data_IF_481219600818
#
_entry.id   IF_481219600818
#
_cell.length_a   1.000
_cell.length_b   1.000
_cell.length_c   1.000
_cell.angle_alpha   90.00
_cell.angle_beta   90.00
_cell.angle_gamma   90.00
#
_symmetry.space_group_name_H-M   'P 1'
#
loop_
_entity.id
_entity.type
_entity.pdbx_description
1 polymer ?
#
# COMPACT_ATOMS: atom_id res chain seq x y z
N UNK A 1 26.24 -3.27 -9.22
CA UNK A 1 24.85 -3.13 -9.53
C UNK A 1 23.63 -2.97 -8.48
N UNK A 2 23.80 -2.56 -7.40
CA UNK A 2 22.91 -1.83 -6.21
C UNK A 2 22.97 -0.53 -6.91
N UNK A 3 23.57 0.38 -7.55
CA UNK A 3 23.67 1.73 -8.33
C UNK A 3 23.37 1.73 -9.72
N UNK A 4 22.97 0.29 -10.34
CA UNK A 4 21.93 0.44 -11.48
C UNK A 4 20.18 0.20 -11.28
N UNK A 5 20.26 -0.63 -10.20
CA UNK A 5 18.70 -0.84 -9.96
C UNK A 5 18.19 0.35 -8.89
N UNK A 6 19.20 1.16 -7.99
CA UNK A 6 18.28 1.95 -7.98
C UNK A 6 18.36 2.96 -8.87
N UNK A 7 19.27 3.40 -9.66
CA UNK A 7 19.06 4.46 -10.75
C UNK A 7 17.97 4.13 -11.90
N UNK A 8 17.64 3.01 -12.47
CA UNK A 8 16.71 2.62 -13.26
C UNK A 8 15.33 2.50 -12.60
N UNK A 9 14.94 2.74 -11.15
CA UNK A 9 13.74 3.11 -10.02
C UNK A 9 13.83 4.26 -10.54
N UNK A 10 14.91 5.16 -10.20
CA UNK A 10 14.67 6.65 -9.74
C UNK A 10 14.76 7.43 -11.73
N UNK A 11 15.03 7.10 -12.71
CA UNK A 11 14.83 7.58 -13.85
C UNK A 11 13.60 7.54 -14.32
N UNK A 12 12.64 6.11 -14.30
CA UNK A 12 11.71 5.98 -14.78
C UNK A 12 10.21 5.63 -14.23
N UNK A 13 10.02 5.98 -13.38
CA UNK A 13 9.15 5.83 -12.30
C UNK A 13 8.17 7.57 -11.93
N UNK A 14 7.47 8.00 -12.43
CA UNK A 14 6.98 9.52 -12.39
C UNK A 14 5.93 9.00 -10.71
N UNK A 15 6.86 8.86 -9.56
CA UNK A 15 6.13 8.72 -8.10
C UNK A 15 5.00 9.90 -8.03
N UNK A 16 3.55 9.75 -8.09
CA UNK A 16 2.95 10.92 -7.97
C UNK A 16 2.30 10.06 -6.50
N UNK A 17 1.29 11.41 -6.03
CA UNK A 17 0.63 11.40 -5.02
C UNK A 17 -0.40 9.97 -4.42
N UNK A 18 -0.75 9.35 -6.08
CA UNK A 18 -1.67 8.31 -6.02
C UNK A 18 -0.75 6.44 -5.30
N UNK A 19 0.47 6.61 -6.28
CA UNK A 19 1.26 5.62 -5.90
C UNK A 19 1.98 5.31 -4.48
N UNK A 20 1.70 6.75 -3.79
CA UNK A 20 2.88 7.29 -2.66
C UNK A 20 1.83 6.44 -1.63
N UNK A 21 0.00 6.63 -1.85
CA UNK A 21 -0.76 6.34 -0.94
C UNK A 21 -0.86 5.16 -1.10
N UNK A 22 -1.07 4.43 -2.62
CA UNK A 22 -1.08 3.12 -2.68
C UNK A 22 -0.08 1.74 -1.89
N UNK A 23 1.26 2.85 -1.97
CA UNK A 23 2.55 1.90 -1.69
C UNK A 23 1.99 1.97 0.23
N UNK A 24 1.83 3.20 0.61
CA UNK A 24 1.30 3.34 2.16
C UNK A 24 0.16 2.51 2.39
N UNK A 25 -0.42 2.24 1.80
CA UNK A 25 -1.59 1.37 2.10
C UNK A 25 -1.38 0.05 1.95
N UNK A 26 -0.41 -0.76 1.19
CA UNK A 26 0.27 -2.19 1.31
C UNK A 26 0.68 -1.85 2.85
N UNK A 27 1.73 -1.09 2.78
CA UNK A 27 2.60 -1.59 3.88
C UNK A 27 2.00 -1.13 5.34
N UNK A 28 1.23 -0.33 5.56
CA UNK A 28 0.17 -0.53 7.01
C UNK A 28 -0.51 -1.59 7.15
N UNK A 29 -0.86 -2.51 5.93
CA UNK A 29 -1.72 -3.55 6.00
C UNK A 29 -0.40 -4.48 6.60
N UNK A 30 0.29 -4.86 5.96
CA UNK A 30 1.68 -5.80 6.16
C UNK A 30 2.18 -5.62 7.65
N UNK A 31 1.90 -3.95 8.18
CA UNK A 31 2.54 -3.61 9.61
C UNK A 31 1.30 -4.05 10.47
N UNK A 32 -0.17 -3.91 9.96
CA UNK A 32 -1.09 -4.51 10.97
C UNK A 32 -0.69 -5.97 11.01
N UNK A 33 -1.25 -7.03 9.98
CA UNK A 33 -0.59 -8.43 10.12
C UNK A 33 0.63 -8.94 10.91
N UNK A 34 1.65 -7.99 10.64
CA UNK A 34 2.86 -8.35 11.07
C UNK A 34 2.67 -7.95 12.72
N UNK A 35 2.16 -6.81 13.13
CA UNK A 35 1.56 -6.80 14.38
C UNK A 35 0.90 -7.75 15.53
N UNK A 36 -0.27 -7.55 14.13
CA UNK A 36 -1.21 -8.91 15.03
C UNK A 36 -0.49 -10.14 15.11
N UNK A 37 0.07 -10.83 14.28
CA UNK A 37 1.08 -12.40 14.49
C UNK A 37 1.88 -12.04 15.69
N UNK A 38 2.75 -10.82 15.94
CA UNK A 38 3.25 -10.49 16.87
C UNK A 38 2.53 -10.37 18.33
N UNK A 39 1.41 -10.13 18.51
CA UNK A 39 0.45 -10.24 20.02
C UNK A 39 0.57 -11.33 19.79
N UNK A 40 -0.03 -12.14 19.33
CA UNK A 40 -0.91 -13.50 19.08
C UNK A 40 0.45 -14.27 19.88
N UNK A 41 1.34 -14.22 19.20
CA UNK A 41 2.36 -15.80 19.10
C UNK A 41 3.13 -15.26 20.36
N UNK A 42 3.40 -13.88 21.32
CA UNK A 42 3.91 -13.54 21.93
C UNK A 42 3.81 -14.26 23.22
N UNK A 43 5.28 -14.99 23.93
CA UNK A 43 4.79 -16.11 25.14
C UNK A 43 4.08 -15.08 26.29
N UNK A 44 5.11 -14.23 26.29
CA UNK A 44 4.59 -12.78 27.59
C UNK A 44 3.94 -11.82 27.24
N UNK A 45 3.02 -11.26 28.43
CA UNK A 45 2.74 -10.06 28.82
C UNK A 45 3.01 -8.29 28.29
N UNK A 46 3.99 -8.84 28.48
CA UNK A 46 4.95 -7.42 27.97
C UNK A 46 5.05 -6.98 26.90
N UNK A 47 5.82 -8.47 26.09
CA UNK A 47 5.81 -8.33 24.39
C UNK A 47 4.11 -7.91 24.04
N UNK A 48 2.69 -8.58 24.21
CA UNK A 48 2.01 -8.34 23.73
C UNK A 48 1.21 -6.92 24.45
N UNK A 49 1.65 -6.33 25.17
CA UNK A 49 1.13 -4.33 25.45
C UNK A 49 2.03 -3.74 24.83
N UNK A 50 3.29 -4.32 24.23
CA UNK A 50 4.54 -3.53 23.39
C UNK A 50 3.38 -3.10 21.78
N UNK A 51 2.80 -4.58 21.51
CA UNK A 51 2.77 -4.80 20.37
C UNK A 51 1.20 -4.20 19.91
N UNK A 52 0.05 -4.72 20.66
CA UNK A 52 -0.94 -4.43 20.80
C UNK A 52 -1.58 -3.05 20.39
N UNK A 53 -0.80 -2.24 20.82
CA UNK A 53 -0.88 -0.56 20.27
C UNK A 53 -0.24 0.08 18.82
N UNK A 54 0.55 -0.56 18.00
CA UNK A 54 1.03 -0.80 16.66
C UNK A 54 0.13 -1.24 16.43
N UNK A 55 -0.53 -2.63 16.41
CA UNK A 55 -1.52 -2.91 15.61
C UNK A 55 -2.42 -1.84 15.26
N UNK A 56 -3.10 -1.35 16.26
CA UNK A 56 -4.20 -0.61 16.18
C UNK A 56 -3.86 1.13 15.71
N UNK A 57 -2.66 1.52 15.36
CA UNK A 57 -2.07 2.55 14.65
C UNK A 57 -1.94 1.72 13.44
N UNK A 58 -1.72 1.18 13.03
CA UNK A 58 -1.71 0.45 11.40
C UNK A 58 -2.69 0.67 10.91
N UNK A 59 -3.69 -0.05 11.78
CA UNK A 59 -5.10 0.02 11.19
C UNK A 59 -6.20 1.29 10.83
N UNK A 60 -5.94 2.30 12.09
CA UNK A 60 -6.02 3.56 11.75
C UNK A 60 -5.48 4.44 10.71
N UNK A 61 -4.37 4.41 10.73
CA UNK A 61 -3.18 4.85 9.58
C UNK A 61 -3.74 4.23 8.43
N UNK A 62 -4.09 3.22 8.23
CA UNK A 62 -4.54 2.27 6.87
C UNK A 62 -6.03 2.70 6.28
N UNK A 63 -7.06 3.34 7.65
CA UNK A 63 -8.49 3.48 7.59
C UNK A 63 -8.14 5.21 6.66
N UNK A 64 -7.57 6.17 7.55
CA UNK A 64 -7.11 7.67 7.55
C UNK A 64 -6.64 7.46 5.92
N UNK A 65 -5.79 6.88 5.49
CA UNK A 65 -5.67 6.53 4.28
C UNK A 65 -6.59 6.06 3.03
N UNK A 66 -7.27 5.07 3.04
CA UNK A 66 -8.30 4.64 2.58
C UNK A 66 -9.43 5.77 2.27
N UNK A 67 -9.48 6.68 3.26
CA UNK A 67 -10.60 7.55 3.36
C UNK A 67 -10.39 8.60 2.72
N UNK A 68 -8.56 9.25 2.44
CA UNK A 68 -8.20 9.73 1.89
C UNK A 68 -8.23 10.03 0.30
N UNK A 69 -8.08 8.26 0.01
CA UNK A 69 -7.43 7.29 -1.52
C UNK A 69 -8.74 7.32 -2.27
N UNK A 70 -9.78 7.47 -1.29
CA UNK A 70 -11.36 7.61 -1.62
C UNK A 70 -11.52 8.83 -2.37
N UNK A 71 -11.39 9.89 -1.33
CA UNK A 71 -11.82 11.12 -0.87
C UNK A 71 -11.17 11.58 -2.68
N UNK A 72 -9.79 11.34 -2.95
CA UNK A 72 -9.48 12.04 -3.97
C UNK A 72 -9.09 11.07 -4.90
N UNK A 73 -10.27 10.14 -5.52
CA UNK A 73 -10.55 9.69 -6.58
C UNK A 73 -9.65 8.51 -6.90
N UNK A 74 -8.32 8.46 -6.22
CA UNK A 74 -7.51 7.39 -6.51
C UNK A 74 -8.20 5.54 -6.82
N UNK A 75 -8.82 5.74 -5.25
CA UNK A 75 -9.68 4.35 -4.93
C UNK A 75 -11.38 4.34 -5.36
N UNK A 76 -11.81 3.72 -5.81
CA UNK A 76 -13.56 3.80 -6.55
C UNK A 76 -13.77 2.69 -5.61
N UNK A 77 -14.18 2.02 -4.72
CA UNK A 77 -14.53 1.15 -3.73
C UNK A 77 -15.81 0.44 -4.19
N UNK A 78 -16.53 1.16 -5.29
CA UNK A 78 -18.47 1.03 -5.89
C UNK A 78 -17.93 1.26 -7.08
N UNK A 79 -16.71 0.89 -8.08
CA UNK A 79 -16.85 1.37 -9.70
C UNK A 79 -17.12 -0.96 -9.99
N UNK A 80 -18.16 -0.76 -11.35
CA UNK A 80 -18.60 -1.90 -11.55
C UNK A 80 -16.86 -2.83 -11.98
N UNK A 81 -17.15 -4.63 -11.64
CA UNK A 81 -16.15 -4.75 -12.01
C UNK A 81 -15.49 -5.20 -13.48
N UNK A 82 -16.48 -4.34 -14.45
CA UNK A 82 -16.05 -4.01 -15.64
C UNK A 82 -14.87 -3.19 -16.23
N UNK A 83 -15.47 -2.41 -15.38
CA UNK A 83 -13.90 -0.87 -15.09
C UNK A 83 -13.39 -0.76 -14.47
N UNK A 84 -12.75 -1.69 -13.09
CA UNK A 84 -12.12 -1.77 -12.14
C UNK A 84 -10.90 -2.90 -13.60
N UNK A 85 -11.34 -3.78 -13.89
CA UNK A 85 -10.76 -4.43 -14.99
C UNK A 85 -10.21 -3.84 -16.07
N UNK A 86 -10.85 -2.81 -16.61
CA UNK A 86 -10.26 -1.92 -17.86
C UNK A 86 -9.75 -0.56 -17.47
N UNK A 87 -9.61 -0.17 -16.23
CA UNK A 87 -8.63 0.33 -15.45
C UNK A 87 -7.65 -0.61 -15.38
N UNK A 88 -7.52 -1.43 -14.55
CA UNK A 88 -6.25 -2.31 -14.23
C UNK A 88 -5.19 -2.34 -16.13
N UNK A 89 -6.28 -3.14 -17.29
CA UNK A 89 -6.05 -3.07 -18.12
C UNK A 89 -5.02 -1.88 -18.72
N UNK A 90 -5.43 -1.01 -19.21
CA UNK A 90 -4.98 0.54 -19.36
C UNK A 90 -3.87 0.79 -18.64
N UNK A 91 -3.59 0.63 -17.31
CA UNK A 91 -2.55 0.94 -16.54
C UNK A 91 -2.04 0.12 -16.90
N UNK A 92 -1.71 -0.90 -16.90
CA UNK A 92 -0.43 -1.92 -17.56
C UNK A 92 -0.49 -1.33 -18.98
N UNK A 93 -0.79 -1.47 -20.06
CA UNK A 93 -0.65 -0.94 -21.22
C UNK A 93 -0.02 0.71 -21.08
N UNK A 94 -0.61 1.14 -20.10
CA UNK A 94 0.88 2.20 -20.17
C UNK A 94 2.40 2.04 -19.86
N UNK A 95 2.23 1.54 -18.62
CA UNK A 95 3.57 0.88 -18.01
C UNK A 95 4.38 0.09 -19.18
N UNK A 96 3.60 -0.63 -20.33
CA UNK A 96 4.27 -1.07 -21.23
C UNK A 96 4.34 -0.31 -22.54
N UNK A 97 3.72 0.76 -23.13
CA UNK A 97 4.04 1.49 -23.57
C UNK A 97 4.95 2.46 -23.50
N UNK A 98 5.23 3.05 -22.14
CA UNK A 98 6.55 3.90 -22.30
C UNK A 98 7.95 3.35 -21.73
N UNK A 99 7.80 2.13 -22.47
CA UNK A 99 9.33 1.93 -22.78
C UNK A 99 9.87 1.16 -23.90
N UNK A 100 9.11 2.10 -25.15
CA UNK A 100 9.19 1.71 -26.39
C UNK A 100 9.48 3.40 -26.67
#
# INVERSE_FOLDING_TARGET
>A
MKNMIGNLIKNNIDINDEIIALSMLSSAKEAADLYLNSTLTSSTPELRAIYSPSLGQMVEGHTALTELSITKGWIKPYSPSVDQLTCAYNESKSVINENK
#
